data_IF_013268211035
#
_entry.id   IF_013268211035
#
_cell.length_a   1.000
_cell.length_b   1.000
_cell.length_c   1.000
_cell.angle_alpha   90.00
_cell.angle_beta   90.00
_cell.angle_gamma   90.00
#
_symmetry.space_group_name_H-M   'P 1'
#
loop_
_entity.id
_entity.type
_entity.pdbx_description
1 polymer ?
#
# COMPACT_ATOMS: atom_id res chain seq x y z
N UNK A 1 -12.25 -19.00 -16.61
CA UNK A 1 -13.42 -17.96 -16.55
C UNK A 1 -13.96 -17.65 -14.97
N UNK A 2 -13.66 -17.11 -14.52
CA UNK A 2 -13.94 -16.48 -12.83
C UNK A 2 -15.42 -16.12 -12.70
N UNK A 3 -16.47 -16.18 -13.95
CA UNK A 3 -17.67 -15.47 -14.02
C UNK A 3 -17.82 -14.13 -13.63
N UNK A 4 -16.70 -13.34 -14.05
CA UNK A 4 -17.14 -11.56 -13.64
C UNK A 4 -17.06 -11.43 -15.13
N UNK A 5 -18.04 -9.95 -15.56
CA UNK A 5 -17.90 -8.99 -16.62
C UNK A 5 -16.92 -8.31 -16.29
N UNK A 6 -15.89 -8.52 -16.17
CA UNK A 6 -14.70 -7.57 -16.20
C UNK A 6 -13.83 -6.85 -16.59
N UNK A 7 -13.74 -5.49 -17.44
CA UNK A 7 -12.99 -4.84 -18.29
C UNK A 7 -12.20 -3.71 -17.81
N UNK A 8 -11.42 -3.42 -18.47
CA UNK A 8 -10.35 -2.14 -18.71
C UNK A 8 -11.07 -1.08 -19.13
N UNK A 9 -11.70 -0.88 -20.13
CA UNK A 9 -12.57 -0.18 -20.93
C UNK A 9 -13.93 -0.15 -21.21
N UNK A 10 -15.17 0.65 -21.10
CA UNK A 10 -16.49 0.63 -20.97
C UNK A 10 -16.78 1.40 -22.43
N UNK A 11 -16.89 0.96 -23.64
CA UNK A 11 -17.33 1.31 -24.95
C UNK A 11 -18.99 1.52 -25.24
N UNK A 12 -19.84 0.90 -23.76
CA UNK A 12 -21.33 1.17 -23.93
C UNK A 12 -21.35 1.56 -22.53
N UNK A 13 -22.08 1.83 -22.23
CA UNK A 13 -22.68 2.20 -20.64
C UNK A 13 -22.67 1.29 -19.83
N UNK A 14 -21.73 1.04 -18.58
CA UNK A 14 -21.93 -0.27 -18.09
C UNK A 14 -22.94 -0.27 -17.39
N UNK A 15 -23.40 -1.80 -16.95
CA UNK A 15 -24.07 -2.36 -16.08
C UNK A 15 -23.56 -2.58 -14.77
N UNK A 16 -25.00 -2.25 -13.83
CA UNK A 16 -24.78 -3.06 -12.52
C UNK A 16 -24.31 -4.50 -12.15
N UNK A 17 -23.06 -4.01 -11.54
CA UNK A 17 -22.10 -5.51 -11.15
C UNK A 17 -20.89 -5.64 -12.42
N UNK A 18 -20.88 -4.91 -13.48
CA UNK A 18 -19.82 -5.08 -14.12
C UNK A 18 -18.68 -4.54 -13.00
N UNK A 19 -17.65 -4.80 -13.21
CA UNK A 19 -15.88 -4.23 -12.87
C UNK A 19 -15.30 -3.56 -13.66
N UNK A 20 -14.99 -2.89 -13.25
CA UNK A 20 -13.66 -2.09 -14.29
C UNK A 20 -12.54 -2.33 -13.26
N UNK A 21 -11.61 -2.36 -14.07
CA UNK A 21 -10.16 -2.86 -13.44
C UNK A 21 -9.46 -1.96 -13.89
N UNK A 22 -8.88 -0.94 -13.16
CA UNK A 22 -7.61 -0.54 -13.23
C UNK A 22 -6.15 -0.98 -12.63
N UNK A 23 -5.41 -0.96 -13.91
CA UNK A 23 -4.38 -1.79 -12.86
C UNK A 23 -3.10 -0.46 -13.09
N UNK A 24 -2.60 -0.70 -11.88
CA UNK A 24 -1.23 0.43 -11.05
C UNK A 24 -0.08 -0.70 -11.38
N UNK A 25 0.58 -0.71 -12.20
CA UNK A 25 1.38 -1.95 -12.23
C UNK A 25 1.32 -3.32 -10.91
N UNK A 26 2.05 -2.90 -9.92
CA UNK A 26 1.94 -3.61 -8.86
C UNK A 26 0.78 -3.54 -7.77
N UNK A 27 -0.04 -3.38 -8.25
CA UNK A 27 -1.70 -3.13 -7.54
C UNK A 27 -2.58 -2.99 -8.98
N UNK A 28 -3.96 -3.59 -8.24
CA UNK A 28 -5.15 -3.62 -9.22
C UNK A 28 -6.25 -3.02 -8.13
N UNK A 29 -6.97 -1.81 -8.88
CA UNK A 29 -8.01 -1.16 -8.36
C UNK A 29 -9.39 -1.42 -9.21
N UNK A 30 -10.60 -2.26 -8.28
CA UNK A 30 -11.66 -2.58 -8.59
C UNK A 30 -12.96 -2.17 -8.21
N UNK A 31 -13.49 -1.20 -9.65
CA UNK A 31 -14.85 -0.22 -9.12
C UNK A 31 -15.76 -1.40 -9.87
N UNK A 32 -16.64 -1.48 -8.60
CA UNK A 32 -18.17 -2.35 -9.20
C UNK A 32 -19.28 -1.54 -9.27
N UNK A 33 -19.73 -1.46 -10.92
CA UNK A 33 -20.67 -0.59 -11.40
C UNK A 33 -22.15 -0.61 -10.12
N UNK A 34 -22.43 0.70 -9.70
CA UNK A 34 -23.46 0.42 -8.73
C UNK A 34 -23.26 -0.05 -7.00
N UNK A 35 -21.99 -0.18 -6.71
CA UNK A 35 -21.34 -0.89 -5.91
C UNK A 35 -22.02 -2.29 -5.06
N UNK A 36 -22.55 -3.31 -5.99
CA UNK A 36 -22.86 -4.49 -5.89
C UNK A 36 -22.05 -4.83 -4.67
N UNK A 37 -22.80 -5.44 -3.44
CA UNK A 37 -21.80 -5.89 -2.45
C UNK A 37 -21.81 -7.49 -2.74
N UNK A 38 -23.11 -8.22 -3.56
CA UNK A 38 -22.79 -9.45 -3.52
C UNK A 38 -21.93 -9.44 -5.03
N UNK A 39 -22.03 -8.92 -6.05
CA UNK A 39 -20.37 -9.16 -6.81
C UNK A 39 -19.01 -9.15 -5.73
N UNK A 40 -19.38 -7.71 -5.14
CA UNK A 40 -17.83 -7.62 -4.55
C UNK A 40 -17.23 -8.10 -3.70
N UNK A 41 -18.21 -9.17 -2.99
CA UNK A 41 -17.97 -10.15 -2.07
C UNK A 41 -17.33 -11.47 -2.70
N UNK A 42 -17.98 -11.89 -3.90
CA UNK A 42 -17.67 -13.01 -4.75
C UNK A 42 -16.10 -12.74 -5.14
N UNK A 43 -15.86 -11.35 -5.78
CA UNK A 43 -14.49 -10.81 -5.99
C UNK A 43 -14.05 -11.07 -5.08
N UNK A 44 -13.86 -10.37 -4.19
CA UNK A 44 -12.65 -11.21 -2.36
C UNK A 44 -12.56 -12.12 -2.34
N UNK A 45 -13.79 -12.76 -2.06
CA UNK A 45 -13.62 -14.51 -2.65
C UNK A 45 -12.23 -15.24 -3.39
N UNK A 46 -12.61 -14.67 -4.55
CA UNK A 46 -11.74 -15.32 -5.64
C UNK A 46 -10.75 -14.55 -5.51
N UNK A 47 -9.53 -13.53 -4.89
CA UNK A 47 -8.85 -12.91 -4.81
C UNK A 47 -8.26 -13.66 -3.70
N UNK A 48 -8.56 -13.66 -2.51
CA UNK A 48 -8.53 -14.57 -1.40
C UNK A 48 -7.61 -15.75 -1.79
N UNK A 49 -8.60 -16.62 -2.56
CA UNK A 49 -7.92 -17.61 -3.02
C UNK A 49 -7.23 -17.86 -4.65
N UNK A 50 -6.35 -16.93 -4.95
CA UNK A 50 -5.91 -16.49 -6.18
C UNK A 50 -4.11 -16.92 -5.18
N UNK A 51 -3.62 -17.32 -6.29
CA UNK A 51 -2.00 -17.02 -5.96
C UNK A 51 -1.15 -16.07 -6.30
N UNK A 52 -1.91 -14.56 -6.66
CA UNK A 52 -1.52 -13.69 -6.91
C UNK A 52 -1.42 -12.89 -6.00
N UNK A 53 -2.41 -13.13 -5.24
CA UNK A 53 -2.94 -11.55 -4.26
C UNK A 53 -1.97 -11.76 -2.94
N UNK A 54 -1.83 -10.41 -2.63
CA UNK A 54 -1.06 -10.00 -1.35
C UNK A 54 -1.17 -9.52 -0.32
N UNK A 55 -1.91 -8.39 -0.54
CA UNK A 55 -2.70 -7.37 0.38
C UNK A 55 -3.77 -6.81 -0.59
N UNK A 56 -5.24 -7.02 0.31
CA UNK A 56 -6.48 -6.58 -0.48
C UNK A 56 -7.02 -5.79 1.11
N UNK A 57 -7.35 -4.66 -0.04
CA UNK A 57 -8.14 -3.33 0.96
C UNK A 57 -9.26 -3.28 0.40
N UNK A 58 -10.68 -3.09 1.27
CA UNK A 58 -11.83 -2.72 0.89
C UNK A 58 -12.63 -1.55 1.75
N UNK A 59 -13.46 -1.12 0.52
CA UNK A 59 -14.10 0.36 0.56
C UNK A 59 -15.37 -0.29 1.84
N UNK A 60 -16.06 -1.22 2.16
CA UNK A 60 -16.97 -1.87 2.76
C UNK A 60 -16.18 -2.69 3.60
N UNK A 61 -16.42 -3.45 4.67
CA UNK A 61 -15.97 -4.42 5.40
C UNK A 61 -16.12 -5.88 5.11
N UNK A 62 -15.21 -6.49 4.72
CA UNK A 62 -15.19 -8.26 4.07
C UNK A 62 -14.36 -8.48 5.10
N UNK A 63 -14.54 -9.67 5.56
CA UNK A 63 -13.74 -10.87 6.14
C UNK A 63 -12.28 -10.94 5.77
N UNK A 64 -11.25 -10.82 6.24
CA UNK A 64 -9.86 -11.36 6.22
C UNK A 64 -9.27 -10.08 5.33
N UNK A 65 -10.01 -9.10 5.15
CA UNK A 65 -9.20 -7.37 4.19
C UNK A 65 -9.13 -6.63 5.22
N UNK A 66 -8.51 -5.37 4.80
CA UNK A 66 -8.09 -4.71 5.63
C UNK A 66 -9.10 -3.67 4.89
N UNK A 67 -9.23 -2.40 5.82
CA UNK A 67 -10.17 -1.23 5.40
C UNK A 67 -9.20 0.00 4.36
N UNK A 68 -10.00 0.76 3.48
CA UNK A 68 -9.42 1.46 2.73
C UNK A 68 -8.18 2.48 3.45
N UNK A 69 -8.68 2.68 4.69
CA UNK A 69 -8.05 3.75 5.62
C UNK A 69 -6.72 3.56 6.26
N UNK A 70 -6.89 1.85 6.09
CA UNK A 70 -5.11 1.87 6.71
C UNK A 70 -4.16 1.61 5.95
N UNK A 71 -4.49 1.92 4.54
CA UNK A 71 -3.46 2.23 3.43
C UNK A 71 -3.53 3.76 3.43
N UNK A 72 -4.68 4.85 3.72
CA UNK A 72 -4.92 5.99 3.81
C UNK A 72 -5.39 6.15 1.86
N UNK A 73 -5.81 5.22 1.42
CA UNK A 73 -6.63 5.94 0.19
C UNK A 73 -8.12 5.87 0.27
N UNK A 74 -8.55 5.79 1.17
CA UNK A 74 -9.97 6.10 0.97
C UNK A 74 -10.37 7.30 0.96
N UNK A 75 -11.44 7.56 0.20
CA UNK A 75 -12.19 8.58 -0.12
C UNK A 75 -13.55 8.41 -0.98
N UNK A 76 -14.60 9.55 -1.24
CA UNK A 76 -15.70 9.26 -1.78
C UNK A 76 -15.92 8.82 -2.92
N UNK A 77 -14.33 8.63 -4.09
CA UNK A 77 -14.51 7.45 -5.03
C UNK A 77 -13.39 6.82 -5.27
N UNK A 78 -13.13 6.28 -4.20
CA UNK A 78 -12.59 5.17 -3.80
C UNK A 78 -13.11 3.76 -4.36
N UNK A 79 -12.64 3.03 -4.87
CA UNK A 79 -12.45 1.40 -5.53
C UNK A 79 -13.22 0.47 -4.29
N UNK A 80 -14.13 -0.28 -4.50
CA UNK A 80 -14.60 -1.23 -3.73
C UNK A 80 -13.71 -2.20 -3.16
N UNK A 81 -12.72 -2.15 -3.98
CA UNK A 81 -11.19 -3.13 -3.66
C UNK A 81 -10.39 -2.82 -4.31
N UNK A 82 -9.08 -2.53 -3.43
CA UNK A 82 -8.28 -2.47 -4.03
C UNK A 82 -6.73 -3.61 -3.65
N UNK A 83 -6.28 -3.89 -4.54
CA UNK A 83 -5.25 -5.40 -4.44
C UNK A 83 -3.82 -5.25 -5.00
N UNK A 84 -3.12 -4.98 -3.28
CA UNK A 84 -1.68 -5.16 -3.81
C UNK A 84 -1.52 -6.61 -4.62
N UNK A 85 -0.24 -6.62 -5.09
CA UNK A 85 0.10 -8.28 -5.57
C UNK A 85 1.22 -8.90 -4.61
N UNK A 86 1.30 -10.17 -4.38
CA UNK A 86 2.12 -10.71 -3.35
C UNK A 86 3.73 -10.47 -4.31
N UNK A 87 4.61 -10.25 -3.26
CA UNK A 87 6.08 -10.37 -3.05
C UNK A 87 6.38 -11.56 -2.68
N UNK A 88 7.72 -11.70 -3.19
CA UNK A 88 9.28 -12.57 -2.44
C UNK A 88 10.19 -12.01 -2.73
N UNK A 89 11.58 -12.31 -1.60
CA UNK A 89 12.89 -11.74 -2.13
C UNK A 89 13.58 -12.98 -3.04
N UNK A 90 12.99 -13.47 -3.80
CA UNK A 90 13.57 -14.40 -4.68
C UNK A 90 14.48 -13.06 -5.19
N UNK A 91 15.44 -13.72 -5.77
CA UNK A 91 16.25 -12.74 -7.29
C UNK A 91 16.35 -13.32 -8.38
N UNK A 92 15.91 -12.02 -9.38
CA UNK A 92 16.03 -11.75 -10.52
C UNK A 92 17.32 -12.86 -11.05
N UNK A 93 17.60 -12.64 -12.14
CA UNK A 93 18.55 -13.25 -13.62
C UNK A 93 19.77 -12.43 -12.86
N UNK A 94 19.60 -11.01 -12.45
CA UNK A 94 20.78 -10.19 -12.19
C UNK A 94 21.74 -10.40 -10.65
N UNK A 95 20.55 -11.22 -10.01
CA UNK A 95 21.36 -11.23 -8.33
C UNK A 95 20.16 -10.23 -7.77
N UNK A 96 19.34 -9.48 -8.09
CA UNK A 96 18.44 -8.42 -7.27
C UNK A 96 17.32 -8.96 -7.12
N UNK A 97 16.83 -8.82 -5.40
CA UNK A 97 15.70 -9.28 -4.91
C UNK A 97 14.36 -8.56 -5.17
N UNK A 98 13.44 -8.69 -4.88
CA UNK A 98 11.86 -8.33 -4.67
C UNK A 98 11.69 -8.62 -5.78
N UNK A 99 11.09 -9.85 -6.29
CA UNK A 99 10.61 -10.23 -7.20
C UNK A 99 9.07 -10.12 -6.73
N UNK A 100 7.89 -9.61 -7.73
CA UNK A 100 6.39 -9.48 -7.88
C UNK A 100 5.36 -9.82 -9.34
N UNK A 101 4.41 -10.45 -8.34
CA UNK A 101 3.07 -10.26 -9.49
C UNK A 101 2.72 -9.17 -10.28
N UNK A 102 2.96 -8.53 -11.39
CA UNK A 102 2.06 -7.28 -11.67
C UNK A 102 0.61 -7.23 -12.52
N UNK A 103 0.26 -6.53 -13.10
CA UNK A 103 -1.03 -6.64 -13.93
C UNK A 103 -0.57 -7.20 -15.26
N UNK A 104 -0.06 -7.68 -15.22
CA UNK A 104 0.24 -8.23 -17.06
C UNK A 104 0.20 -7.60 -18.04
N UNK A 105 0.44 -5.84 -17.84
CA UNK A 105 0.78 -5.04 -18.91
C UNK A 105 2.27 -5.18 -19.35
N UNK A 106 3.10 -5.77 -18.12
CA UNK A 106 4.64 -5.59 -18.49
C UNK A 106 5.20 -7.45 -18.41
N UNK A 107 6.16 -7.55 -19.39
CA UNK A 107 6.78 -8.75 -19.27
C UNK A 107 8.27 -8.61 -18.53
N UNK A 108 8.43 -10.10 -18.24
CA UNK A 108 9.03 -10.33 -17.13
C UNK A 108 10.54 -9.66 -17.41
N UNK A 109 11.07 -8.84 -16.10
CA UNK A 109 12.43 -8.26 -16.68
C UNK A 109 12.29 -6.69 -16.81
N UNK A 110 10.81 -6.29 -17.25
CA UNK A 110 11.05 -5.09 -17.63
C UNK A 110 10.65 -4.42 -16.14
N UNK A 111 10.69 -4.61 -14.87
CA UNK A 111 10.32 -3.88 -13.88
C UNK A 111 9.33 -3.27 -13.54
N UNK A 112 8.44 -3.28 -12.22
CA UNK A 112 7.46 -2.33 -11.99
C UNK A 112 7.16 -2.21 -10.67
N UNK A 113 6.24 -1.46 -10.89
CA UNK A 113 6.40 -1.34 -8.47
C UNK A 113 4.85 -1.00 -8.71
N UNK A 114 4.54 -0.37 -7.40
CA UNK A 114 3.05 0.02 -6.85
C UNK A 114 2.74 -1.17 -5.87
N UNK A 115 3.40 -2.09 -5.02
CA UNK A 115 3.07 -3.03 -4.38
C UNK A 115 3.38 -2.85 -3.15
N UNK A 116 2.69 -3.82 -2.44
CA UNK A 116 3.51 -3.40 -0.63
C UNK A 116 4.60 -4.00 -0.50
N UNK A 117 5.46 -4.43 -1.48
CA UNK A 117 6.88 -4.99 -0.52
C UNK A 117 7.71 -3.84 0.16
N UNK A 118 8.70 -4.27 0.17
CA UNK A 118 9.71 -3.49 1.46
C UNK A 118 10.57 -2.77 0.14
N UNK A 119 10.52 -3.53 -1.22
CA UNK A 119 11.39 -2.79 -2.04
C UNK A 119 11.29 -1.85 -3.19
N UNK A 120 10.00 -1.92 -2.58
CA UNK A 120 9.01 -0.79 -3.41
C UNK A 120 8.60 0.55 -2.22
N UNK A 121 8.27 0.06 -0.99
CA UNK A 121 7.55 1.21 0.09
C UNK A 121 8.86 1.32 0.83
N UNK A 122 9.90 1.31 1.04
CA UNK A 122 11.33 1.84 1.40
C UNK A 122 12.31 2.21 0.55
N UNK A 123 12.20 3.42 0.33
CA UNK A 123 12.58 4.75 -0.42
C UNK A 123 14.02 5.44 -0.03
N UNK A 124 14.80 6.61 -0.44
CA UNK A 124 15.72 6.98 -0.27
C UNK A 124 15.83 8.48 0.33
N UNK A 125 15.98 9.31 0.63
CA UNK A 125 15.87 10.79 1.00
C UNK A 125 16.98 11.09 1.26
N UNK A 126 17.73 12.15 0.55
CA UNK A 126 19.04 12.52 1.03
C UNK A 126 18.59 14.01 0.74
N UNK A 127 19.22 15.05 2.06
CA UNK A 127 19.15 16.32 2.53
C UNK A 127 20.41 17.06 2.84
N UNK A 128 20.59 18.01 2.12
CA UNK A 128 21.41 18.68 2.62
C UNK A 128 21.48 20.31 3.15
N UNK A 129 22.16 21.04 3.73
CA UNK A 129 21.90 22.48 4.14
C UNK A 129 22.37 22.74 5.28
N UNK A 130 22.82 24.09 5.85
CA UNK A 130 22.78 24.75 7.01
C UNK A 130 21.72 23.98 8.09
N UNK A 131 20.46 23.60 7.58
CA UNK A 131 19.82 23.33 8.48
C UNK A 131 20.12 21.67 9.00
N UNK A 132 20.37 21.04 8.20
CA UNK A 132 20.65 19.91 8.61
C UNK A 132 21.81 19.18 9.60
N UNK A 133 21.83 17.82 10.15
CA UNK A 133 23.00 17.17 10.68
C UNK A 133 23.95 17.28 9.40
N UNK A 134 24.78 17.11 9.77
CA UNK A 134 26.13 16.44 8.21
C UNK A 134 26.25 15.13 8.98
N UNK A 135 27.02 14.46 7.59
CA UNK A 135 27.20 13.08 7.99
C UNK A 135 26.52 12.55 8.52
N UNK A 136 25.18 12.45 8.80
CA UNK A 136 24.32 11.56 9.67
C UNK A 136 23.61 10.79 8.68
N UNK A 137 23.37 9.18 9.03
CA UNK A 137 22.01 8.56 8.67
C UNK A 137 21.12 8.52 9.69
N UNK A 138 19.84 8.90 9.17
CA UNK A 138 18.75 8.75 10.00
C UNK A 138 17.76 7.61 9.53
N UNK A 139 17.44 7.01 10.53
CA UNK A 139 16.75 5.48 10.28
C UNK A 139 15.65 5.08 10.96
N UNK A 140 14.99 6.52 11.40
CA UNK A 140 13.68 6.94 11.81
C UNK A 140 13.11 6.58 10.63
N UNK A 141 11.52 5.88 10.81
CA UNK A 141 10.64 6.04 10.03
C UNK A 141 10.15 7.58 9.19
N UNK A 142 10.06 7.30 7.68
CA UNK A 142 9.76 8.86 6.96
C UNK A 142 9.07 8.31 5.99
N UNK A 143 8.63 9.53 5.18
CA UNK A 143 7.58 9.76 3.93
C UNK A 143 7.41 10.93 3.31
N UNK A 144 7.01 10.36 2.38
CA UNK A 144 6.61 12.17 1.05
C UNK A 144 5.80 13.18 1.97
N UNK A 145 4.85 12.93 3.12
CA UNK A 145 4.24 13.66 3.78
C UNK A 145 5.16 14.57 4.54
N UNK A 146 6.17 14.05 4.47
CA UNK A 146 6.77 14.77 5.94
C UNK A 146 7.69 15.98 5.15
N UNK A 147 7.99 15.97 3.83
CA UNK A 147 8.48 17.09 3.34
C UNK A 147 8.14 18.02 3.22
N UNK A 148 7.18 18.68 3.02
CA UNK A 148 6.35 19.77 3.06
C UNK A 148 6.11 20.82 4.71
N UNK A 149 6.23 19.75 5.59
CA UNK A 149 5.90 20.32 6.95
C UNK A 149 7.55 20.70 7.12
N UNK A 150 8.45 19.66 6.78
CA UNK A 150 10.37 20.36 7.14
C UNK A 150 10.66 21.37 6.31
N UNK A 151 10.39 21.28 4.86
CA UNK A 151 10.45 22.46 3.86
C UNK A 151 10.15 23.87 4.56
N UNK A 152 8.53 24.16 4.73
CA UNK A 152 8.06 25.17 5.85
C UNK A 152 8.53 25.22 7.21
N UNK A 153 9.08 24.26 7.37
CA UNK A 153 10.08 24.57 8.86
C UNK A 153 11.78 25.28 8.54
N UNK A 154 12.19 24.85 7.65
CA UNK A 154 13.51 26.04 7.26
C UNK A 154 13.07 27.14 6.60
N UNK A 155 12.16 27.49 6.19
CA UNK A 155 10.98 28.86 5.58
C UNK A 155 11.06 30.11 6.45
N UNK A 156 11.14 28.92 7.61
CA UNK A 156 10.27 30.16 8.54
C UNK A 156 8.40 30.37 8.43
N UNK A 157 7.81 29.35 7.67
CA UNK A 157 6.39 29.46 7.32
C UNK A 157 5.59 28.46 7.95
N UNK A 158 4.63 29.23 9.07
CA UNK A 158 3.71 28.40 10.03
C UNK A 158 2.47 27.99 8.63
N UNK A 159 2.26 26.95 8.99
CA UNK A 159 1.12 25.84 7.73
C UNK A 159 -0.31 26.71 8.10
N UNK A 160 -0.91 26.74 7.42
CA UNK A 160 -2.24 27.12 7.70
C UNK A 160 -3.44 26.65 8.05
N UNK A 161 -3.05 25.20 8.38
CA UNK A 161 -3.46 23.73 8.58
C UNK A 161 -2.49 23.00 8.95
N UNK A 162 -3.25 21.84 10.14
CA UNK A 162 -2.33 20.70 10.56
C UNK A 162 -2.05 19.72 8.96
N UNK A 163 -0.69 19.48 8.72
CA UNK A 163 -0.14 18.68 7.75
C UNK A 163 -0.43 16.98 8.61
N UNK A 164 -0.49 16.42 7.19
CA UNK A 164 -0.74 14.70 7.71
C UNK A 164 0.66 14.28 8.23
N UNK A 165 1.85 14.86 7.66
CA UNK A 165 3.50 14.03 7.58
C UNK A 165 3.80 15.11 9.27
N UNK A 166 5.23 14.94 9.37
CA UNK A 166 5.88 15.62 10.49
C UNK A 166 7.20 16.56 9.99
N UNK A 167 7.45 17.25 10.97
CA UNK A 167 8.74 17.78 10.84
C UNK A 167 9.74 16.80 11.02
N UNK A 168 11.09 16.74 10.27
CA UNK A 168 11.83 15.43 10.62
C UNK A 168 12.77 16.23 11.21
N UNK A 169 12.36 16.79 12.29
CA UNK A 169 13.10 17.42 13.66
C UNK A 169 14.33 16.61 14.49
N UNK A 170 14.49 15.61 14.25
CA UNK A 170 15.65 14.53 14.05
C UNK A 170 16.83 14.67 12.86
N UNK A 171 16.22 14.85 12.04
CA UNK A 171 17.84 15.47 11.01
C UNK A 171 18.03 16.87 10.90
N UNK A 172 17.68 17.50 11.55
CA UNK A 172 17.79 18.99 11.73
C UNK A 172 18.83 19.49 12.47
N UNK A 173 19.54 20.52 12.48
CA UNK A 173 20.33 21.24 14.28
C UNK A 173 19.30 22.17 14.49
N UNK A 174 19.51 22.18 15.95
CA UNK A 174 19.20 23.23 17.00
C UNK A 174 17.59 23.29 16.87
N UNK A 175 16.72 22.35 16.45
CA UNK A 175 15.59 22.02 16.88
C UNK A 175 14.50 22.09 18.59
N UNK A 176 15.55 21.81 19.14
CA UNK A 176 15.43 21.87 20.88
C UNK A 176 14.09 20.77 21.34
N UNK A 177 14.18 19.49 20.01
CA UNK A 177 13.33 18.78 20.55
C UNK A 177 13.70 17.61 20.49
N UNK A 178 13.06 16.49 21.50
CA UNK A 178 13.84 15.46 22.08
C UNK A 178 13.60 14.47 20.77
N UNK A 179 14.69 13.47 20.58
CA UNK A 179 14.26 12.47 19.60
C UNK A 179 13.37 11.83 19.56
N UNK A 180 11.97 11.61 18.42
CA UNK A 180 11.44 10.89 18.81
C UNK A 180 11.14 9.43 18.50
N UNK A 181 10.20 8.57 19.33
CA UNK A 181 10.64 7.20 19.20
C UNK A 181 9.81 6.46 18.60
N UNK A 182 10.10 5.67 17.63
CA UNK A 182 9.44 5.06 16.56
C UNK A 182 8.37 4.04 17.29
N UNK A 183 7.61 3.43 16.87
CA UNK A 183 6.55 2.64 17.35
C UNK A 183 6.63 1.52 15.58
N UNK A 184 6.93 0.25 16.02
CA UNK A 184 6.35 -0.94 14.36
C UNK A 184 5.24 -1.73 15.33
N UNK A 185 4.49 -2.12 14.50
CA UNK A 185 3.42 -3.31 14.85
C UNK A 185 3.04 -3.70 13.58
N UNK A 186 2.32 -5.45 13.46
CA UNK A 186 2.01 -5.76 12.26
C UNK A 186 0.61 -6.26 12.37
N UNK A 187 -0.08 -5.57 11.59
CA UNK A 187 -1.66 -6.20 12.15
C UNK A 187 -2.02 -7.21 10.81
N UNK A 188 -2.73 -8.35 10.86
CA UNK A 188 -3.04 -9.25 10.11
C UNK A 188 -4.74 -9.57 10.01
N UNK A 189 -5.57 -9.76 9.09
CA UNK A 189 -6.72 -10.51 8.54
C UNK A 189 -6.84 -11.60 8.12
N UNK A 190 -7.60 -12.69 8.35
CA UNK A 190 -7.34 -13.95 8.24
C UNK A 190 -8.86 -14.39 7.44
N UNK A 191 -9.36 -15.17 6.91
CA UNK A 191 -10.22 -16.01 6.50
C UNK A 191 -10.23 -17.53 5.72
N UNK A 192 -10.87 -18.21 6.97
CA UNK A 192 -10.92 -19.72 6.53
C UNK A 192 -11.84 -20.23 5.86
N UNK A 193 -11.40 -20.96 4.91
CA UNK A 193 -12.17 -21.66 3.23
C UNK A 193 -12.49 -22.72 3.79
N UNK A 194 -13.36 -23.46 3.36
CA UNK A 194 -13.26 -25.42 3.37
C UNK A 194 -12.19 -25.99 2.72
N UNK A 195 -11.69 -25.25 1.60
CA UNK A 195 -10.62 -25.35 0.61
C UNK A 195 -8.74 -25.35 1.29
N UNK A 196 -9.16 -23.76 2.23
CA UNK A 196 -8.09 -23.63 2.75
C UNK A 196 -8.17 -22.25 3.71
N UNK A 197 -7.13 -21.31 4.02
CA UNK A 197 -7.11 -20.71 4.58
C UNK A 197 -6.40 -19.43 4.25
N UNK A 198 -7.06 -18.26 3.76
CA UNK A 198 -6.93 -16.70 3.70
C UNK A 198 -5.94 -16.16 4.58
N UNK A 199 -4.55 -15.50 4.46
CA UNK A 199 -4.23 -14.92 5.74
C UNK A 199 -3.54 -13.53 5.09
N UNK A 200 -3.22 -12.19 5.41
CA UNK A 200 -2.65 -10.96 5.13
C UNK A 200 -1.79 -10.28 6.22
N UNK A 201 -0.80 -9.69 5.75
CA UNK A 201 -0.64 -8.65 7.00
C UNK A 201 0.14 -7.43 6.59
N UNK A 202 -0.05 -6.27 7.60
CA UNK A 202 0.37 -5.15 6.99
C UNK A 202 1.27 -4.51 8.30
N UNK A 203 2.46 -4.31 7.94
CA UNK A 203 3.76 -4.17 8.84
C UNK A 203 3.46 -2.02 8.90
N UNK A 204 3.21 -2.01 10.21
CA UNK A 204 3.08 -0.44 10.08
C UNK A 204 4.28 0.28 10.98
N UNK A 205 4.88 1.19 10.60
CA UNK A 205 5.69 1.90 11.67
C UNK A 205 4.70 3.33 12.09
N UNK A 206 5.31 4.02 13.13
CA UNK A 206 4.33 5.17 13.62
C UNK A 206 5.55 5.95 14.39
N UNK A 207 5.55 7.62 13.88
CA UNK A 207 6.66 8.16 14.67
C UNK A 207 5.38 9.60 15.39
N UNK A 208 5.11 9.88 16.47
CA UNK A 208 4.31 10.77 16.95
C UNK A 208 2.94 10.20 16.32
N UNK A 209 2.61 10.98 15.89
CA UNK A 209 1.46 10.87 15.06
C UNK A 209 1.27 10.18 13.51
N UNK A 210 2.07 10.26 13.14
CA UNK A 210 2.41 9.70 11.63
C UNK A 210 2.72 8.75 11.79
N UNK A 211 2.10 7.88 10.53
CA UNK A 211 1.66 6.64 10.22
C UNK A 211 2.63 6.06 8.87
N UNK A 212 3.42 5.07 8.49
CA UNK A 212 4.08 4.54 7.59
C UNK A 212 3.66 3.26 7.42
N UNK A 213 3.19 2.35 6.20
CA UNK A 213 3.72 1.29 5.57
C UNK A 213 4.57 1.20 5.29
N UNK A 214 5.49 -0.21 5.82
CA UNK A 214 6.62 -0.54 5.52
C UNK A 214 6.56 -1.61 4.68
N UNK A 215 5.36 -2.57 5.50
CA UNK A 215 6.00 -3.83 4.04
C UNK A 215 4.28 -4.34 4.25
N UNK A 216 3.46 -5.23 3.21
CA UNK A 216 2.37 -5.91 3.26
C UNK A 216 2.28 -7.28 3.01
N UNK A 217 2.00 -8.32 2.84
CA UNK A 217 1.60 -9.24 2.27
C UNK A 217 0.66 -10.32 2.41
N UNK A 218 0.16 -11.36 1.89
CA UNK A 218 -0.48 -12.50 2.18
C UNK A 218 -0.36 -13.68 0.58
N UNK A 219 -1.53 -14.54 1.43
CA UNK A 219 -1.05 -15.67 0.98
C UNK A 219 -2.78 -16.58 1.45
N UNK A 220 -3.47 -17.40 0.23
CA UNK A 220 -4.22 -18.65 0.51
C UNK A 220 -3.09 -19.59 0.66
N UNK A 221 -3.45 -20.40 1.65
CA UNK A 221 -2.53 -21.73 2.31
C UNK A 221 -3.71 -23.15 1.72
N UNK A 222 -3.55 -23.75 0.92
CA UNK A 222 -4.41 -25.34 1.19
C UNK A 222 -4.59 -25.93 2.13
N UNK A 223 -5.61 -26.52 2.83
CA UNK A 223 -5.91 -27.16 3.35
C UNK A 223 -5.00 -29.37 2.98
N UNK A 224 -4.06 -29.17 3.30
CA UNK A 224 -3.77 -30.58 2.66
C UNK A 224 -4.44 -31.98 3.29
#
# INVERSE_FOLDING_TARGET
>A
DAGFAAKTEFHDEPKPGDIMLAGNGGSVLFYVIGHDVSVTRRLIEFLQQSDFAGVIFTKEPAQGTFGLAEAKIDDEHAPDAVMAFRWNDSKNQFGIPGMIDADWQRGAGKGTHATLSRFDMHNTLIAAGPDFQRGQVDELPTGNVDLAPTILRILGITPPHQMDGRILSEAMVNVGMSEPKPETKTVEAVRDFSSGRWQQTLKISRVGSTIYLDEGNGAFVTKR
#
